data_IF_126797398698
#
_entry.id   IF_126797398698
#
_cell.length_a   1.000
_cell.length_b   1.000
_cell.length_c   1.000
_cell.angle_alpha   90.00
_cell.angle_beta   90.00
_cell.angle_gamma   90.00
#
_symmetry.space_group_name_H-M   'P 1'
#
loop_
_entity.id
_entity.type
_entity.pdbx_description
1 polymer ?
#
# COMPACT_ATOMS: atom_id res chain seq x y z
N UNK A 1 -13.86 -3.35 -1.07
CA UNK A 1 -14.45 -4.99 -2.16
C UNK A 1 -12.80 -5.40 -2.09
N UNK A 2 -12.40 -7.08 -1.83
CA UNK A 2 -10.84 -7.53 -1.75
C UNK A 2 -10.54 -7.43 -3.61
N UNK A 3 -9.53 -6.60 -3.58
CA UNK A 3 -8.87 -6.64 -5.01
C UNK A 3 -8.23 -7.72 -5.43
N UNK A 4 -6.78 -7.48 -4.43
CA UNK A 4 -5.68 -9.34 -4.40
C UNK A 4 -5.73 -9.77 -3.47
N UNK A 5 -6.01 -9.37 -2.54
CA UNK A 5 -6.30 -9.83 -1.41
C UNK A 5 -7.44 -10.36 0.11
N UNK A 6 -7.88 -11.57 -0.41
CA UNK A 6 -8.94 -12.15 0.44
C UNK A 6 -9.65 -12.43 1.84
N UNK A 7 -10.55 -12.13 2.52
CA UNK A 7 -10.46 -11.51 3.93
C UNK A 7 -10.17 -12.93 4.61
N UNK A 8 -9.92 -13.91 4.38
CA UNK A 8 -9.24 -15.02 4.99
C UNK A 8 -7.33 -14.92 5.11
N UNK A 9 -7.14 -14.72 6.20
CA UNK A 9 -5.80 -14.39 6.42
C UNK A 9 -5.58 -15.25 8.02
N UNK A 10 -4.25 -15.44 7.61
CA UNK A 10 -3.84 -16.06 9.47
C UNK A 10 -2.54 -15.76 9.50
N UNK A 11 -2.13 -14.68 10.22
CA UNK A 11 -0.67 -13.99 10.84
C UNK A 11 -0.51 -13.68 12.20
N UNK A 12 0.23 -13.61 12.86
CA UNK A 12 0.45 -13.35 14.38
C UNK A 12 0.41 -11.52 14.19
N UNK A 13 0.06 -11.11 14.99
CA UNK A 13 0.29 -9.69 15.75
C UNK A 13 1.11 -9.32 15.50
N UNK A 14 2.40 -10.06 16.06
CA UNK A 14 3.98 -10.07 16.03
C UNK A 14 5.02 -10.07 15.19
N UNK A 15 4.02 -10.42 14.16
CA UNK A 15 5.10 -10.33 12.53
C UNK A 15 3.96 -8.97 11.29
N UNK A 16 3.66 -7.83 11.98
CA UNK A 16 3.20 -7.49 11.60
C UNK A 16 3.59 -5.68 11.92
N UNK A 17 4.38 -5.29 10.78
CA UNK A 17 4.77 -3.84 10.93
C UNK A 17 4.02 -2.76 10.42
N UNK A 18 4.20 -2.00 11.10
CA UNK A 18 2.96 -0.71 10.84
C UNK A 18 4.03 0.14 11.61
N UNK A 19 5.15 0.52 11.10
CA UNK A 19 5.81 1.65 10.64
C UNK A 19 5.76 2.52 9.70
N UNK A 20 5.80 1.72 8.33
CA UNK A 20 5.78 2.42 6.92
C UNK A 20 4.53 2.98 6.42
N UNK A 21 4.80 4.08 5.76
CA UNK A 21 3.94 4.68 4.72
C UNK A 21 4.04 3.90 3.23
N UNK A 22 2.52 3.54 2.26
CA UNK A 22 2.71 3.26 1.04
C UNK A 22 3.95 4.52 0.40
N UNK A 23 4.23 4.70 -0.46
CA UNK A 23 4.89 5.96 -1.38
C UNK A 23 3.70 5.54 -2.38
N UNK A 24 2.46 5.50 -3.05
CA UNK A 24 1.95 4.53 -3.83
C UNK A 24 0.20 4.66 -3.06
N UNK A 25 -0.15 5.83 -3.44
CA UNK A 25 -1.89 6.08 -3.07
C UNK A 25 -2.74 5.70 -4.05
N UNK A 26 -3.63 4.85 -4.12
CA UNK A 26 -4.30 4.82 -5.46
C UNK A 26 -5.78 5.51 -5.04
N UNK A 27 -6.33 6.04 -6.43
CA UNK A 27 -7.52 7.21 -6.74
C UNK A 27 -8.93 6.44 -6.56
N UNK A 28 -9.02 5.19 -6.68
CA UNK A 28 -10.30 4.49 -6.41
C UNK A 28 -10.16 3.21 -6.04
N UNK A 29 -11.42 2.99 -5.16
CA UNK A 29 -11.41 1.95 -3.93
C UNK A 29 -11.71 0.33 -4.84
N UNK A 30 -12.30 0.58 -6.01
CA UNK A 30 -12.38 -0.51 -7.36
C UNK A 30 -11.38 -0.83 -8.16
N UNK A 31 -10.02 -0.18 -8.16
CA UNK A 31 -9.41 -0.15 -9.53
C UNK A 31 -7.90 -0.88 -8.72
N UNK A 32 -7.37 -2.05 -9.20
CA UNK A 32 -5.75 -2.72 -8.64
C UNK A 32 -4.91 -2.03 -8.94
N UNK A 33 -4.26 -1.51 -7.91
CA UNK A 33 -3.24 -0.43 -8.20
C UNK A 33 -1.95 -1.21 -7.08
N UNK A 34 -0.87 -0.07 -6.90
CA UNK A 34 -0.09 -0.19 -6.25
C UNK A 34 0.03 0.09 -4.73
N UNK A 35 -1.25 0.68 -4.32
CA UNK A 35 -1.66 1.42 -3.02
C UNK A 35 -2.40 0.04 -2.70
N UNK A 36 -3.09 -0.92 -3.21
CA UNK A 36 -3.94 -1.69 -3.30
C UNK A 36 -3.56 -2.88 -2.12
N UNK A 37 -4.49 -3.13 -1.12
CA UNK A 37 -4.38 -4.77 -0.40
C UNK A 37 -3.90 -5.70 -0.85
N UNK A 38 -2.93 -6.77 -0.57
CA UNK A 38 -2.05 -7.34 -1.12
C UNK A 38 -1.12 -7.21 -1.68
N UNK A 39 -0.35 -6.09 -1.95
CA UNK A 39 0.79 -6.14 -2.59
C UNK A 39 2.05 -6.32 -2.10
N UNK A 40 3.17 -6.98 -2.43
CA UNK A 40 4.40 -7.06 -1.92
C UNK A 40 5.17 -5.78 -1.89
N UNK A 41 5.79 -5.71 -1.27
CA UNK A 41 6.41 -4.52 -0.83
C UNK A 41 7.94 -4.38 -0.43
N UNK A 42 8.56 -3.06 -0.86
CA UNK A 42 9.96 -3.34 -0.31
C UNK A 42 10.44 -1.73 0.17
N UNK A 43 11.27 -2.07 1.06
CA UNK A 43 11.52 -0.80 1.94
C UNK A 43 12.47 0.52 0.74
N UNK A 44 11.52 1.79 0.52
CA UNK A 44 11.85 2.85 -0.38
C UNK A 44 12.96 3.33 0.50
N UNK A 45 12.42 3.99 1.91
CA UNK A 45 13.34 5.03 3.18
C UNK A 45 13.05 4.82 4.02
N UNK A 46 14.47 4.18 5.03
CA UNK A 46 14.47 3.56 6.02
C UNK A 46 15.46 4.66 6.73
N UNK A 47 15.72 5.78 7.27
CA UNK A 47 16.37 6.26 8.15
C UNK A 47 15.89 6.69 9.44
N UNK A 48 16.20 5.76 10.25
CA UNK A 48 15.92 5.93 11.51
C UNK A 48 16.01 7.01 12.33
N UNK A 49 17.25 8.00 11.98
CA UNK A 49 17.22 9.22 12.23
C UNK A 49 16.73 10.58 12.15
N UNK A 50 15.64 10.21 11.26
CA UNK A 50 14.76 11.35 11.00
C UNK A 50 13.72 11.66 12.54
N UNK A 51 12.69 12.83 11.81
CA UNK A 51 11.66 12.25 12.86
C UNK A 51 10.55 11.89 12.66
N UNK A 52 9.91 12.33 13.72
CA UNK A 52 8.67 11.13 13.70
C UNK A 52 7.72 10.87 12.67
N UNK A 53 7.78 12.54 12.23
CA UNK A 53 6.54 12.91 11.56
C UNK A 53 7.00 13.59 10.65
N UNK A 54 6.93 13.53 9.01
CA UNK A 54 7.05 15.36 8.47
C UNK A 54 6.23 15.61 7.88
N UNK A 55 6.02 17.32 7.55
CA UNK A 55 4.99 17.65 7.40
C UNK A 55 5.37 18.70 5.71
N UNK A 56 4.53 17.29 4.92
CA UNK A 56 5.11 17.96 3.70
C UNK A 56 3.55 18.37 2.89
N UNK A 57 4.12 19.19 1.47
CA UNK A 57 3.49 20.02 0.97
C UNK A 57 2.36 18.74 0.14
N UNK A 58 1.22 18.67 0.22
CA UNK A 58 0.19 18.03 -0.23
C UNK A 58 -1.08 18.99 -1.35
N UNK A 59 -0.85 18.63 -2.67
CA UNK A 59 -2.08 18.84 -3.57
C UNK A 59 -3.24 17.86 -2.91
N UNK A 60 -3.40 16.80 -1.26
CA UNK A 60 -4.24 16.17 -1.44
C UNK A 60 -5.27 17.00 -0.49
N UNK A 61 -4.61 18.31 0.45
CA UNK A 61 -5.72 19.19 0.84
C UNK A 61 -6.31 20.22 -0.16
N UNK A 62 -5.19 20.63 -0.66
CA UNK A 62 -5.34 21.57 -1.55
C UNK A 62 -4.54 22.00 -2.90
N UNK A 63 -4.62 23.05 -3.52
CA UNK A 63 -3.65 23.48 -4.97
C UNK A 63 -2.01 24.27 -3.95
N UNK A 64 -0.96 23.89 -4.20
CA UNK A 64 0.20 24.59 -3.69
C UNK A 64 0.80 25.54 -4.64
N UNK A 65 0.45 25.53 -5.64
CA UNK A 65 1.14 26.77 -6.39
C UNK A 65 0.59 28.07 -6.31
N UNK A 66 -0.34 28.38 -5.94
CA UNK A 66 -0.92 29.91 -5.76
C UNK A 66 0.23 30.58 -5.04
N UNK A 67 0.61 31.88 -6.14
CA UNK A 67 1.01 33.01 -5.20
C UNK A 67 0.52 33.42 -4.02
N UNK A 68 0.81 33.75 -2.15
CA UNK A 68 0.33 34.25 -1.26
C UNK A 68 -0.49 33.54 -0.72
N UNK A 69 -0.73 32.12 -1.05
CA UNK A 69 -1.69 31.49 -0.34
C UNK A 69 -0.50 30.29 0.48
N UNK A 70 -0.76 30.01 1.34
CA UNK A 70 0.17 29.48 2.32
C UNK A 70 -0.33 27.40 2.19
N UNK A 71 0.63 26.98 1.76
CA UNK A 71 0.35 25.52 1.12
C UNK A 71 -0.18 25.07 2.55
N UNK A 72 -1.22 24.24 2.39
CA UNK A 72 -1.23 23.18 3.56
C UNK A 72 -0.76 22.09 3.49
N UNK A 73 -0.31 21.86 4.80
CA UNK A 73 1.46 20.78 5.19
C UNK A 73 -0.16 19.50 5.99
N UNK A 74 0.25 18.59 5.48
CA UNK A 74 -0.52 17.30 5.56
C UNK A 74 0.71 16.57 6.76
N UNK A 75 0.78 15.86 7.79
CA UNK A 75 1.45 15.20 8.90
C UNK A 75 2.14 13.42 7.95
N UNK A 76 3.13 13.42 7.43
CA UNK A 76 3.27 12.39 7.05
C UNK A 76 4.33 11.03 7.79
N UNK A 77 4.39 10.00 7.80
CA UNK A 77 5.22 8.83 8.05
C UNK A 77 6.67 8.97 7.13
N UNK A 78 7.68 9.58 7.80
CA UNK A 78 8.84 9.39 6.45
C UNK A 78 8.88 8.33 5.99
N UNK A 79 9.39 6.75 7.14
CA UNK A 79 9.47 6.18 6.64
C UNK A 79 8.49 5.48 5.49
N UNK A 80 9.21 5.19 4.36
CA UNK A 80 8.50 4.93 3.62
C UNK A 80 8.84 3.09 2.82
N UNK A 81 8.39 2.86 1.97
CA UNK A 81 7.88 1.42 0.95
C UNK A 81 7.26 1.36 -0.03
N UNK A 82 7.48 0.87 -0.94
CA UNK A 82 6.91 0.91 -2.48
C UNK A 82 6.83 -1.13 -3.20
N UNK A 83 6.08 -0.97 -3.97
CA UNK A 83 5.93 -2.21 -4.25
C UNK A 83 7.05 -2.60 -4.69
N UNK A 84 7.29 -3.84 -4.77
CA UNK A 84 8.28 -4.81 -4.70
C UNK A 84 9.04 -5.28 -6.02
N UNK A 85 10.06 -5.35 -6.93
CA UNK A 85 10.60 -5.78 -7.70
C UNK A 85 11.56 -6.69 -7.50
N UNK A 86 12.11 -7.46 -8.91
CA UNK A 86 13.27 -8.31 -8.52
C UNK A 86 14.51 -7.85 -8.00
N UNK A 87 15.39 -8.24 -7.44
CA UNK A 87 16.67 -7.43 -7.18
C UNK A 87 16.65 -6.95 -6.42
N UNK A 88 15.54 -6.58 -4.98
CA UNK A 88 15.30 -6.12 -3.94
C UNK A 88 14.75 -7.40 -2.69
N UNK A 89 15.06 -7.21 -1.72
CA UNK A 89 14.41 -8.35 -0.38
C UNK A 89 13.10 -7.50 -0.61
N UNK A 90 11.62 -8.68 -0.15
CA UNK A 90 10.52 -8.05 -0.14
C UNK A 90 10.38 -8.23 1.38
N UNK A 91 9.72 -7.03 1.84
CA UNK A 91 9.26 -6.84 3.52
C UNK A 91 8.11 -7.55 3.71
N UNK A 92 6.94 -7.92 3.16
CA UNK A 92 5.67 -8.44 3.34
C UNK A 92 4.75 -8.15 2.04
N UNK A 93 3.43 -8.21 3.31
CA UNK A 93 2.63 -7.82 2.27
C UNK A 93 1.06 -6.77 3.23
N UNK A 94 1.43 -6.44 2.24
CA UNK A 94 0.04 -4.79 2.63
C UNK A 94 -1.36 -5.75 3.58
N UNK A 95 -1.45 -5.07 4.37
CA UNK A 95 -2.80 -5.77 4.70
C UNK A 95 -4.03 -5.08 4.75
N UNK A 96 -3.85 -3.73 4.39
CA UNK A 96 -4.90 -2.68 4.12
C UNK A 96 -4.29 -1.45 2.65
N UNK A 97 -5.43 -1.44 1.98
CA UNK A 97 -4.98 -0.50 0.35
C UNK A 97 -5.11 0.84 1.33
N UNK A 98 -4.31 1.62 0.70
CA UNK A 98 -3.59 3.47 0.60
C UNK A 98 -4.35 3.92 -0.30
N UNK A 99 -5.23 4.49 0.11
CA UNK A 99 -6.75 5.03 -0.98
C UNK A 99 -6.79 6.69 -0.54
N UNK A 100 -7.19 7.12 -1.50
CA UNK A 100 -7.20 9.18 -1.45
C UNK A 100 -8.82 9.22 -1.09
N UNK A 101 -9.38 8.65 -2.22
CA UNK A 101 -10.70 9.04 -2.42
C UNK A 101 -11.32 7.61 -2.46
N UNK A 102 -13.15 7.81 -2.78
CA UNK A 102 -14.38 6.72 -2.61
C UNK A 102 -14.58 6.53 -3.70
N UNK A 103 -15.72 5.70 -4.23
CA UNK A 103 -16.03 5.60 -5.26
C UNK A 103 -16.98 6.38 -6.13
N UNK A 104 -17.05 7.55 -5.51
CA UNK A 104 -17.87 9.02 -6.42
C UNK A 104 -16.75 9.50 -6.41
N UNK A 105 -15.36 9.83 -6.08
CA UNK A 105 -14.53 10.85 -6.35
C UNK A 105 -14.31 11.31 -4.39
N UNK A 106 -15.39 11.32 -4.06
CA UNK A 106 -15.23 12.28 -2.69
C UNK A 106 -13.80 11.57 -1.84
N UNK A 107 -12.98 12.71 -1.17
CA UNK A 107 -11.72 12.71 -0.25
C UNK A 107 -12.46 11.62 0.92
N UNK A 108 -11.89 10.30 1.77
CA UNK A 108 -11.72 9.66 2.55
C UNK A 108 -11.65 10.29 3.63
N UNK A 109 -11.07 11.21 3.62
CA UNK A 109 -10.29 12.66 4.99
C UNK A 109 -11.77 13.03 5.77
N UNK A 110 -12.92 13.15 4.67
CA UNK A 110 -13.84 13.27 4.99
C UNK A 110 -14.49 12.81 5.48
N UNK A 111 -14.57 11.41 5.30
CA UNK A 111 -15.79 9.94 4.94
C UNK A 111 -15.03 9.15 6.26
N UNK A 112 -14.78 9.16 7.12
CA UNK A 112 -14.13 8.22 8.17
C UNK A 112 -14.93 7.25 8.46
N UNK A 113 -15.96 7.11 8.39
CA UNK A 113 -17.01 5.77 8.05
C UNK A 113 -16.60 4.94 7.04
N UNK A 114 -17.01 5.29 6.04
CA UNK A 114 -16.38 5.00 4.55
C UNK A 114 -14.62 4.21 4.09
N UNK A 115 -14.05 5.05 4.90
CA UNK A 115 -12.44 4.79 5.20
C UNK A 115 -12.21 3.09 5.92
N UNK A 116 -13.36 3.28 7.20
CA UNK A 116 -12.92 2.65 7.82
C UNK A 116 -13.78 1.20 7.68
N UNK A 117 -15.00 1.16 6.51
CA UNK A 117 -15.77 0.09 5.68
C UNK A 117 -14.55 -0.50 4.99
N UNK A 118 -13.91 0.57 3.85
CA UNK A 118 -13.27 -0.28 3.38
C UNK A 118 -11.75 -0.50 3.56
N UNK A 119 -11.81 -0.65 4.93
CA UNK A 119 -10.39 -1.19 5.31
C UNK A 119 -9.15 -0.19 5.06
N UNK A 120 -9.07 1.09 4.67
CA UNK A 120 -8.43 1.73 3.95
C UNK A 120 -7.63 3.09 4.62
N UNK A 121 -6.36 3.29 4.43
CA UNK A 121 -5.62 3.85 5.09
C UNK A 121 -4.96 5.18 4.51
N UNK A 122 -5.00 6.33 5.19
CA UNK A 122 -4.90 7.14 3.93
C UNK A 122 -3.64 7.79 3.56
N UNK A 123 -3.17 8.38 2.37
CA UNK A 123 -1.87 9.14 1.88
C UNK A 123 -1.25 9.04 3.27
N UNK A 124 -0.09 8.95 3.56
CA UNK A 124 1.03 9.25 4.58
C UNK A 124 0.78 8.56 5.77
N UNK A 125 -0.31 7.92 6.20
CA UNK A 125 -0.36 6.96 7.28
C UNK A 125 0.51 5.84 7.51
N UNK A 126 1.03 5.30 7.76
CA UNK A 126 1.12 4.01 8.33
C UNK A 126 0.61 2.84 7.82
N UNK A 127 0.67 1.80 6.67
CA UNK A 127 0.15 0.59 6.38
C UNK A 127 0.96 -0.21 6.92
N UNK A 128 -0.14 -1.13 7.34
CA UNK A 128 0.34 -2.71 8.24
C UNK A 128 0.80 -3.31 7.25
N UNK A 129 1.82 -4.04 7.46
CA UNK A 129 2.50 -4.94 6.61
C UNK A 129 2.68 -6.22 6.87
N UNK A 130 2.28 -7.43 6.62
CA UNK A 130 2.68 -8.87 7.19
C UNK A 130 3.91 -9.26 6.84
N UNK A 131 4.78 -9.38 7.63
CA UNK A 131 6.26 -10.05 7.32
C UNK A 131 6.16 -11.97 6.57
N UNK A 132 4.94 -12.54 7.59
CA UNK A 132 4.74 -13.88 7.46
C UNK A 132 3.52 -14.45 8.29
N UNK A 133 2.69 -15.38 7.37
CA UNK A 133 1.46 -15.82 7.69
C UNK A 133 0.99 -16.63 6.17
N UNK A 134 -0.51 -17.08 6.42
CA UNK A 134 -0.71 -17.63 5.33
C UNK A 134 -2.22 -16.38 5.03
N UNK A 135 -1.80 -16.64 3.82
CA UNK A 135 -2.76 -15.66 2.38
C UNK A 135 -3.10 -16.17 1.55
N UNK A 136 -4.62 -16.03 1.26
CA UNK A 136 -5.17 -15.84 0.17
C UNK A 136 -5.78 -15.31 -0.86
N UNK A 137 -4.91 -14.91 -2.25
CA UNK A 137 -4.97 -13.81 -2.94
C UNK A 137 -5.95 -14.46 -4.40
N UNK A 138 -6.40 -13.07 -4.54
CA UNK A 138 -7.13 -13.24 -6.05
C UNK A 138 -6.17 -13.20 -7.16
N UNK A 139 -6.64 -14.22 -8.56
CA UNK A 139 -6.25 -13.89 -10.22
C UNK A 139 -4.93 -12.51 -9.89
N UNK A 140 -5.97 -11.48 -9.49
CA UNK A 140 -5.33 -9.98 -9.81
C UNK A 140 -3.81 -10.31 -9.44
N UNK A 141 -3.54 -11.13 -8.29
CA UNK A 141 -2.20 -11.14 -7.61
C UNK A 141 -0.76 -11.26 -8.22
N UNK A 142 -1.48 -11.97 -9.11
CA UNK A 142 -0.43 -13.07 -9.96
C UNK A 142 -0.15 -12.08 -11.61
N UNK A 143 0.79 -12.52 -11.83
CA UNK A 143 1.09 -11.90 -12.99
C UNK A 143 0.96 -12.83 -13.97
N UNK A 144 0.07 -12.40 -14.72
CA UNK A 144 -0.80 -13.29 -16.32
C UNK A 144 0.48 -13.50 -17.25
N UNK A 145 1.65 -13.16 -16.92
CA UNK A 145 2.60 -12.97 -18.72
C UNK A 145 3.76 -14.24 -18.29
N UNK A 146 4.00 -14.36 -16.88
CA UNK A 146 5.07 -15.08 -16.31
C UNK A 146 5.50 -17.16 -16.05
N UNK A 147 3.91 -17.63 -16.10
CA UNK A 147 3.55 -18.57 -15.87
C UNK A 147 2.81 -18.48 -14.71
N UNK A 148 2.27 -19.86 -14.79
CA UNK A 148 0.88 -20.49 -13.75
C UNK A 148 1.40 -20.85 -12.54
N UNK A 149 1.17 -20.12 -11.25
CA UNK A 149 2.03 -20.58 -10.20
C UNK A 149 1.16 -22.00 -10.19
N UNK A 150 2.04 -22.85 -10.24
CA UNK A 150 1.90 -24.58 -9.82
C UNK A 150 1.56 -25.16 -8.24
N UNK A 151 1.05 -25.09 -7.73
CA UNK A 151 1.23 -26.19 -6.55
C UNK A 151 1.90 -26.85 -5.89
N UNK A 152 2.66 -26.05 -4.99
CA UNK A 152 3.77 -27.20 -4.44
C UNK A 152 5.23 -26.15 -5.29
N UNK A 153 4.88 -25.30 -5.68
CA UNK A 153 5.77 -24.93 -6.06
C UNK A 153 6.58 -23.43 -5.77
N UNK A 154 7.74 -22.74 -5.52
CA UNK A 154 8.11 -21.67 -4.73
C UNK A 154 7.84 -20.57 -5.57
N UNK A 155 6.95 -19.47 -5.09
CA UNK A 155 6.58 -18.34 -5.91
C UNK A 155 7.51 -17.27 -5.49
N UNK A 156 7.75 -16.67 -6.34
CA UNK A 156 8.78 -15.27 -6.90
C UNK A 156 8.29 -14.04 -6.64
N UNK A 157 8.99 -12.94 -6.85
CA UNK A 157 8.21 -11.43 -7.05
C UNK A 157 8.36 -10.92 -8.34
N UNK A 158 7.16 -11.08 -9.35
CA UNK A 158 7.34 -10.44 -10.63
C UNK A 158 8.57 -9.19 -11.29
N UNK A 159 9.02 -9.65 -12.31
CA UNK A 159 10.58 -9.22 -12.84
C UNK A 159 9.32 -7.85 -13.55
N UNK A 160 8.10 -7.61 -14.00
CA UNK A 160 7.42 -7.14 -15.37
C UNK A 160 6.17 -5.92 -14.71
N UNK A 161 6.18 -6.74 -13.16
CA UNK A 161 4.55 -6.36 -12.55
C UNK A 161 5.12 -5.83 -11.44
N UNK A 162 5.20 -4.81 -10.29
CA UNK A 162 5.42 -4.65 -9.42
C UNK A 162 4.54 -4.68 -8.65
N UNK A 163 5.17 -5.75 -7.22
CA UNK A 163 4.31 -5.84 -6.09
C UNK A 163 3.32 -6.85 -6.48
N UNK A 164 3.63 -7.63 -8.21
CA UNK A 164 2.65 -9.34 -8.07
C UNK A 164 3.78 -10.36 -7.74
N UNK A 165 3.08 -11.31 -7.78
CA UNK A 165 3.74 -13.37 -7.47
C UNK A 165 4.00 -13.60 -9.16
N UNK A 166 5.30 -14.03 -9.11
CA UNK A 166 5.19 -15.02 -10.36
C UNK A 166 5.66 -16.53 -10.46
N UNK A 167 5.39 -17.36 -10.53
CA UNK A 167 5.77 -18.58 -10.78
C UNK A 167 6.45 -19.64 -11.84
#
# INVERSE_FOLDING_TARGET
>A
MALRLYPFRQYNETDVINLFANQVVDDNPSTDGNGSAGVMVKVLSGNMNQDTFDLIGSDYLGKTDYPFLGADKYPTVPLRFTAATTGAPVLGVTLNQTIKNDENGEKLLYNPVKKDELQAVLSGQACPVATRGLFTFDESAYEKTGGSVIPGNLVGISPGNPGKLTG
#
